data_IF_511574213668
#
_entry.id   IF_511574213668
#
_cell.length_a   1.000
_cell.length_b   1.000
_cell.length_c   1.000
_cell.angle_alpha   90.00
_cell.angle_beta   90.00
_cell.angle_gamma   90.00
#
_symmetry.space_group_name_H-M   'P 1'
#
loop_
_entity.id
_entity.type
_entity.pdbx_description
1 polymer ?
#
# COMPACT_ATOMS: atom_id res chain seq x y z
N UNK A 1 28.22 14.07 12.76
CA UNK A 1 27.51 12.43 13.18
C UNK A 1 28.08 11.15 12.05
N UNK A 2 29.14 10.76 12.92
CA UNK A 2 29.75 9.23 12.16
C UNK A 2 28.23 8.33 12.09
N UNK A 3 28.04 8.09 10.76
CA UNK A 3 26.68 7.54 11.18
C UNK A 3 27.27 5.62 11.34
N UNK A 4 27.22 5.07 11.96
CA UNK A 4 27.83 3.44 12.16
C UNK A 4 26.88 2.52 11.45
N UNK A 5 26.98 2.73 10.38
CA UNK A 5 25.65 1.93 9.66
C UNK A 5 26.43 0.18 10.77
N UNK A 6 25.56 -0.64 11.29
CA UNK A 6 25.61 -1.49 11.81
C UNK A 6 26.30 -3.07 10.51
N UNK A 7 27.40 -3.66 10.91
CA UNK A 7 27.40 -4.28 9.97
C UNK A 7 26.77 -5.91 9.42
N UNK A 8 25.78 -6.21 8.41
CA UNK A 8 25.22 -7.01 8.47
C UNK A 8 25.38 -8.51 8.74
N UNK A 9 24.87 -8.43 10.11
CA UNK A 9 25.06 -10.01 11.28
C UNK A 9 25.76 -11.16 10.17
N UNK A 10 26.74 -11.88 10.77
CA UNK A 10 26.82 -12.92 10.55
C UNK A 10 27.20 -13.30 8.93
N UNK A 11 27.37 -12.52 8.39
CA UNK A 11 28.00 -12.70 7.03
C UNK A 11 29.48 -13.07 6.37
N UNK A 12 30.42 -13.30 7.12
CA UNK A 12 31.80 -13.74 7.28
C UNK A 12 32.63 -12.90 6.21
N UNK A 13 33.68 -13.06 6.29
CA UNK A 13 34.50 -12.14 5.49
C UNK A 13 34.43 -11.67 4.26
N UNK A 14 34.67 -10.33 3.82
CA UNK A 14 34.55 -9.44 2.62
C UNK A 14 35.44 -10.12 1.74
N UNK A 15 35.02 -9.80 0.25
CA UNK A 15 36.31 -9.62 -0.98
C UNK A 15 36.11 -8.51 -2.00
N UNK A 16 36.66 -8.14 -3.01
CA UNK A 16 35.98 -7.50 -4.19
C UNK A 16 36.01 -5.94 -3.35
N UNK A 17 36.34 -5.30 -2.52
CA UNK A 17 36.34 -4.17 -1.70
C UNK A 17 36.61 -3.29 -2.66
N UNK A 18 36.12 -2.24 -3.22
CA UNK A 18 36.26 -0.85 -4.13
C UNK A 18 35.68 -0.12 -3.41
N UNK A 19 36.08 1.12 -3.19
CA UNK A 19 35.89 2.02 -2.60
C UNK A 19 36.23 3.73 -3.39
N UNK A 20 35.89 4.58 -3.27
CA UNK A 20 36.02 5.96 -4.05
C UNK A 20 35.25 7.11 -2.97
N UNK A 21 35.68 8.34 -3.21
CA UNK A 21 35.02 9.12 -2.53
C UNK A 21 33.10 8.97 -2.04
N UNK A 22 32.62 8.68 -2.97
CA UNK A 22 30.98 8.63 -2.84
C UNK A 22 30.31 7.16 -3.33
N UNK A 23 31.29 6.08 -4.00
CA UNK A 23 30.81 4.60 -3.91
C UNK A 23 31.45 3.87 -3.36
N UNK A 24 31.16 2.83 -2.78
CA UNK A 24 31.26 1.11 -2.30
C UNK A 24 31.08 0.21 -2.55
N UNK A 25 31.86 -1.11 -3.08
CA UNK A 25 31.27 -1.89 -3.31
C UNK A 25 32.02 -3.51 -2.62
N UNK A 26 31.17 -4.32 -1.92
CA UNK A 26 31.74 -5.76 -1.81
C UNK A 26 30.87 -6.91 -1.77
N UNK A 27 32.22 -7.51 -2.05
CA UNK A 27 30.97 -8.92 -1.97
C UNK A 27 31.37 -10.11 -0.92
N UNK A 28 30.17 -10.66 -0.35
CA UNK A 28 29.96 -11.71 0.61
C UNK A 28 30.70 -13.56 0.26
N UNK A 29 30.96 -13.90 -0.11
CA UNK A 29 31.35 -15.04 -0.76
C UNK A 29 30.50 -16.48 -0.23
N UNK A 30 30.34 -16.27 1.21
CA UNK A 30 29.38 -17.55 2.10
C UNK A 30 27.75 -17.33 1.37
N UNK A 31 27.70 -16.29 1.52
CA UNK A 31 26.26 -16.07 1.21
C UNK A 31 25.95 -15.56 -0.06
N UNK A 32 26.45 -15.16 -0.85
CA UNK A 32 26.48 -14.77 -2.52
C UNK A 32 26.42 -13.26 -2.79
N UNK A 33 26.41 -12.45 -1.42
CA UNK A 33 25.63 -11.17 -1.38
C UNK A 33 26.34 -10.21 -1.78
N UNK A 34 26.07 -9.03 -2.94
CA UNK A 34 27.33 -8.28 -3.16
C UNK A 34 26.22 -6.97 -2.85
N UNK A 35 27.20 -6.11 -2.34
CA UNK A 35 26.70 -4.77 -1.60
C UNK A 35 27.27 -3.69 -2.55
N UNK A 36 26.59 -2.70 -2.97
CA UNK A 36 26.76 -1.62 -3.54
C UNK A 36 26.30 0.15 -2.57
N UNK A 37 26.96 0.65 -2.46
CA UNK A 37 26.91 1.89 -1.44
C UNK A 37 27.47 3.07 -2.34
N UNK A 38 26.21 4.03 -2.56
CA UNK A 38 26.24 5.52 -3.51
C UNK A 38 26.19 6.40 -2.48
N UNK A 39 26.85 7.75 -2.44
CA UNK A 39 26.03 8.73 -2.00
C UNK A 39 25.72 9.75 -3.03
N UNK A 40 24.32 9.55 -2.89
CA UNK A 40 23.64 10.47 -3.67
C UNK A 40 22.94 11.68 -3.00
N UNK A 41 23.19 12.52 -3.59
CA UNK A 41 23.33 14.29 -2.44
C UNK A 41 23.34 14.35 -0.93
N UNK A 42 22.35 13.83 -0.34
CA UNK A 42 22.95 13.76 0.99
C UNK A 42 22.12 12.39 1.58
N UNK A 43 21.90 11.64 0.87
CA UNK A 43 21.70 9.73 1.00
C UNK A 43 22.34 8.92 0.43
N UNK A 44 22.58 8.31 1.76
CA UNK A 44 23.40 6.64 1.31
C UNK A 44 22.60 5.50 0.79
N UNK A 45 22.80 5.18 -0.10
CA UNK A 45 21.93 4.01 -0.75
C UNK A 45 22.50 2.71 -1.06
N UNK A 46 22.03 2.19 -0.35
CA UNK A 46 22.33 0.80 -0.44
C UNK A 46 21.46 0.15 -1.62
N UNK A 47 22.69 -0.95 -2.57
CA UNK A 47 21.87 -1.73 -3.41
C UNK A 47 22.21 -3.16 -3.08
N UNK A 48 21.63 -3.98 -3.13
CA UNK A 48 21.81 -5.49 -2.15
C UNK A 48 21.48 -6.23 -3.10
N UNK A 49 22.17 -7.54 -3.88
CA UNK A 49 22.45 -8.49 -4.76
C UNK A 49 22.58 -9.47 -4.52
N UNK A 50 21.53 -10.81 -4.65
CA UNK A 50 21.65 -12.09 -4.07
C UNK A 50 21.28 -12.82 -5.06
N UNK A 51 22.54 -13.74 -5.18
CA UNK A 51 22.17 -14.54 -5.98
C UNK A 51 21.74 -16.22 -5.78
N UNK A 52 21.42 -16.28 -3.81
CA UNK A 52 20.82 -17.12 -3.54
C UNK A 52 19.18 -17.22 -2.89
N UNK A 53 18.25 -18.03 -2.97
CA UNK A 53 17.21 -17.54 -2.09
C UNK A 53 17.34 -17.34 -0.15
N UNK A 54 17.44 -16.49 0.03
CA UNK A 54 18.11 -16.52 1.41
C UNK A 54 17.22 -15.08 2.40
N UNK A 55 17.45 -14.92 3.42
CA UNK A 55 16.87 -13.87 3.73
C UNK A 55 17.90 -12.94 4.47
N UNK A 56 17.88 -11.52 4.39
CA UNK A 56 18.95 -10.68 5.17
C UNK A 56 18.26 -9.54 5.92
N UNK A 57 18.79 -10.06 7.05
CA UNK A 57 18.94 -8.74 8.45
C UNK A 57 19.67 -8.04 8.39
N UNK A 58 19.02 -6.88 7.62
CA UNK A 58 19.77 -5.51 7.64
C UNK A 58 18.96 -4.36 6.92
N UNK A 59 18.78 -3.33 7.67
CA UNK A 59 19.94 -2.31 8.70
C UNK A 59 18.72 -2.80 10.44
N UNK A 60 19.83 -2.98 10.98
CA UNK A 60 19.11 -2.83 12.64
C UNK A 60 19.67 -1.25 13.03
N UNK A 61 18.20 -1.02 13.73
CA UNK A 61 18.67 0.29 13.95
C UNK A 61 17.98 1.41 15.35
N UNK A 62 18.28 2.37 16.15
CA UNK A 62 17.99 2.21 17.22
C UNK A 62 18.74 1.70 18.48
N UNK A 63 20.11 0.95 18.54
CA UNK A 63 20.23 0.09 19.49
C UNK A 63 21.26 0.76 20.16
N UNK A 64 21.35 2.23 19.76
CA UNK A 64 23.07 3.20 20.38
C UNK A 64 21.70 3.68 22.02
N UNK A 65 23.01 3.56 22.78
CA UNK A 65 22.99 4.70 24.15
C UNK A 65 22.38 5.78 23.59
N UNK A 66 22.56 6.38 22.83
CA UNK A 66 21.68 8.10 22.26
C UNK A 66 20.43 8.06 21.99
N UNK A 67 19.83 6.89 21.31
CA UNK A 67 18.55 7.14 20.33
C UNK A 67 17.75 7.41 21.81
N UNK A 68 16.46 7.91 21.07
CA UNK A 68 15.76 8.34 22.69
C UNK A 68 14.30 7.61 22.05
N UNK A 69 14.10 7.90 20.62
CA UNK A 69 12.83 6.89 20.34
C UNK A 69 12.50 6.64 18.17
N UNK A 70 11.52 5.73 18.65
CA UNK A 70 11.27 5.51 17.31
C UNK A 70 10.09 5.94 16.20
N UNK A 71 10.23 6.37 15.56
CA UNK A 71 9.40 7.03 14.40
C UNK A 71 9.07 5.62 13.31
N UNK A 72 7.74 5.43 13.44
CA UNK A 72 7.07 5.00 12.69
C UNK A 72 5.67 5.02 11.56
N UNK A 73 5.46 4.82 10.66
CA UNK A 73 4.40 5.05 9.52
C UNK A 73 3.16 3.90 10.07
N UNK A 74 2.88 3.56 10.75
CA UNK A 74 1.85 2.54 11.05
C UNK A 74 0.56 3.34 11.18
N UNK A 75 -0.29 3.30 10.28
CA UNK A 75 -1.58 4.63 9.86
C UNK A 75 -1.35 5.75 9.80
N UNK A 76 -1.86 6.73 10.59
CA UNK A 76 -1.18 8.09 10.79
C UNK A 76 0.37 8.14 11.27
N UNK A 77 0.81 7.64 11.84
CA UNK A 77 1.94 7.46 12.40
C UNK A 77 2.45 7.99 13.60
N UNK A 78 3.45 7.17 14.36
CA UNK A 78 4.36 6.81 15.62
C UNK A 78 5.23 7.01 16.02
N UNK A 79 5.04 8.28 17.51
CA UNK A 79 6.58 8.26 17.99
C UNK A 79 6.90 7.72 19.21
N UNK A 80 7.82 6.51 19.77
CA UNK A 80 7.49 5.69 20.56
C UNK A 80 8.65 5.98 21.16
N UNK A 81 9.14 6.58 22.57
CA UNK A 81 9.70 6.16 23.87
C UNK A 81 10.46 5.29 23.91
N UNK A 82 11.55 4.69 23.42
CA UNK A 82 12.31 3.28 23.36
C UNK A 82 12.22 2.82 24.94
N UNK A 83 11.82 3.26 25.54
CA UNK A 83 11.98 2.85 26.73
C UNK A 83 10.61 2.77 27.89
N UNK A 84 9.77 2.99 26.71
CA UNK A 84 7.85 2.93 27.18
C UNK A 84 7.41 1.80 27.86
N UNK A 85 6.94 1.65 28.60
CA UNK A 85 7.07 -0.12 29.02
C UNK A 85 5.59 -0.64 28.34
N UNK A 86 4.69 0.21 27.83
CA UNK A 86 3.49 -0.20 26.89
C UNK A 86 4.16 -0.64 25.92
N UNK A 87 4.56 0.47 25.31
CA UNK A 87 5.22 -0.11 24.12
C UNK A 87 6.01 -1.28 23.72
N UNK A 88 7.01 -1.33 24.87
CA UNK A 88 7.55 -2.17 24.71
C UNK A 88 6.83 -3.88 25.13
N UNK A 89 5.43 -3.91 25.36
CA UNK A 89 4.78 -4.69 26.01
C UNK A 89 4.03 -5.52 24.30
N UNK A 90 3.31 -4.21 23.40
CA UNK A 90 2.75 -4.14 22.18
C UNK A 90 4.00 -4.69 21.05
N UNK A 91 4.73 -4.71 21.00
CA UNK A 91 6.34 -4.32 19.94
C UNK A 91 6.59 -5.11 19.86
N UNK A 92 7.57 -5.60 21.42
CA UNK A 92 8.69 -6.52 21.38
C UNK A 92 8.06 -7.91 20.65
N UNK A 93 8.82 -8.68 20.26
CA UNK A 93 8.63 -10.09 19.03
C UNK A 93 7.39 -9.70 18.13
N UNK A 94 6.72 -9.00 18.27
CA UNK A 94 5.91 -8.71 16.51
C UNK A 94 6.87 -8.28 15.45
N UNK A 95 6.08 -9.01 14.03
CA UNK A 95 6.91 -9.17 13.28
C UNK A 95 5.83 -8.23 12.23
N UNK A 96 6.12 -6.95 11.35
CA UNK A 96 4.91 -6.55 10.19
C UNK A 96 5.72 -6.40 8.96
N UNK A 97 4.71 -7.19 7.68
CA UNK A 97 4.89 -6.81 6.71
C UNK A 97 4.95 -5.29 6.47
N UNK A 98 6.00 -4.56 5.55
CA UNK A 98 6.25 -3.84 5.27
C UNK A 98 5.40 -2.98 4.40
N UNK A 99 5.11 -3.54 3.37
CA UNK A 99 3.98 -3.65 2.19
C UNK A 99 2.63 -3.40 3.09
N UNK A 100 1.89 -3.81 3.76
CA UNK A 100 0.55 -3.76 4.81
C UNK A 100 0.64 -3.40 5.92
N UNK A 101 1.60 -3.24 6.97
CA UNK A 101 1.55 -2.60 8.17
C UNK A 101 1.73 -1.16 8.07
N UNK A 102 2.49 -0.41 7.12
CA UNK A 102 3.64 0.90 6.80
C UNK A 102 2.92 1.51 5.99
N UNK A 103 2.01 2.51 6.34
CA UNK A 103 1.70 3.24 4.84
C UNK A 103 2.90 3.78 3.96
N UNK A 104 3.86 4.21 4.34
CA UNK A 104 4.89 4.27 4.17
C UNK A 104 6.19 3.68 4.11
N UNK A 105 6.73 3.06 3.10
CA UNK A 105 8.29 2.70 3.03
C UNK A 105 9.56 3.30 4.18
N UNK A 106 9.05 3.91 5.32
CA UNK A 106 10.35 4.45 5.91
C UNK A 106 9.99 4.32 7.51
N UNK A 107 10.97 4.46 8.20
CA UNK A 107 10.87 4.42 10.21
C UNK A 107 12.08 5.15 10.26
N UNK A 108 12.14 6.09 10.86
CA UNK A 108 13.12 7.02 11.82
C UNK A 108 13.76 6.57 13.47
N UNK A 109 15.06 7.22 13.48
CA UNK A 109 15.23 7.07 14.94
C UNK A 109 15.52 8.40 15.37
N UNK A 110 15.21 8.48 16.10
CA UNK A 110 14.72 10.03 17.17
C UNK A 110 16.18 10.03 17.97
N UNK A 111 16.91 11.51 17.90
CA UNK A 111 18.09 11.26 18.99
C UNK A 111 17.74 13.02 18.80
N UNK A 112 18.57 13.59 20.34
CA UNK A 112 18.57 15.14 20.60
C UNK A 112 19.04 15.99 19.82
N UNK A 113 20.11 15.16 18.68
CA UNK A 113 20.80 16.09 17.82
C UNK A 113 20.31 15.88 16.77
N UNK A 114 18.85 15.31 16.20
CA UNK A 114 18.39 14.95 15.25
C UNK A 114 17.84 14.10 14.94
N UNK A 115 17.37 13.39 13.57
CA UNK A 115 17.17 11.98 13.47
C UNK A 115 17.89 11.19 12.36
N UNK A 116 17.99 9.43 12.34
CA UNK A 116 18.57 8.78 11.21
C UNK A 116 17.31 8.47 10.72
N UNK A 117 16.82 8.56 9.11
CA UNK A 117 15.78 7.81 8.51
C UNK A 117 16.20 7.08 7.50
N UNK A 118 15.62 6.01 7.69
CA UNK A 118 15.62 4.72 6.97
C UNK A 118 14.31 4.81 5.77
N UNK A 119 14.46 5.31 4.41
CA UNK A 119 13.71 4.46 3.61
C UNK A 119 13.83 3.91 2.31
N UNK A 120 12.89 2.90 2.02
CA UNK A 120 12.94 1.53 1.51
C UNK A 120 12.22 2.23 -0.19
N UNK A 121 13.12 2.03 -1.03
CA UNK A 121 13.03 2.06 -2.59
C UNK A 121 11.96 1.55 -2.97
N UNK A 122 11.37 -0.07 -2.45
CA UNK A 122 10.63 -0.58 -2.51
C UNK A 122 9.85 -1.49 -0.75
N UNK A 123 9.02 -1.52 -0.62
CA UNK A 123 8.22 -2.47 0.14
C UNK A 123 7.79 -3.65 0.26
N UNK A 124 8.34 -4.46 -0.63
CA UNK A 124 7.98 -5.83 -0.90
C UNK A 124 8.90 -6.59 -0.15
N UNK A 125 8.69 -7.42 0.09
CA UNK A 125 9.47 -9.04 0.46
C UNK A 125 10.38 -8.55 1.63
N UNK A 126 9.59 -7.66 2.58
CA UNK A 126 10.65 -7.11 3.92
C UNK A 126 9.44 -6.60 4.71
N UNK A 127 10.19 -7.31 6.01
CA UNK A 127 9.40 -7.01 7.80
C UNK A 127 10.20 -6.78 8.21
N UNK A 128 9.78 -5.91 9.30
CA UNK A 128 10.07 -5.22 10.23
C UNK A 128 9.55 -5.64 11.85
N UNK A 129 10.51 -5.82 12.34
CA UNK A 129 10.95 -6.67 13.79
C UNK A 129 11.49 -5.32 15.07
N UNK A 130 9.95 -5.42 15.96
CA UNK A 130 11.01 -4.99 17.50
C UNK A 130 11.41 -5.79 17.91
N UNK A 131 12.81 -5.42 18.58
CA UNK A 131 13.45 -5.98 19.71
C UNK A 131 14.25 -5.25 20.75
N UNK A 132 14.22 -5.78 21.87
CA UNK A 132 14.83 -5.47 23.25
C UNK A 132 16.05 -5.69 23.71
N UNK A 133 16.77 -4.27 23.70
CA UNK A 133 18.30 -4.19 23.76
C UNK A 133 18.11 -4.54 25.54
N UNK A 134 19.83 -5.29 25.96
CA UNK A 134 20.37 -5.23 27.45
C UNK A 134 19.67 -4.08 28.02
N UNK A 135 20.09 -3.07 27.87
CA UNK A 135 19.28 -1.85 28.10
C UNK A 135 17.46 -0.95 28.26
N UNK A 136 16.89 -2.24 27.78
CA UNK A 136 15.22 -2.51 27.58
C UNK A 136 14.93 -1.02 27.01
N UNK A 137 15.48 -0.77 25.90
CA UNK A 137 15.26 -0.02 24.58
C UNK A 137 15.13 -1.23 23.25
N UNK A 138 13.46 -0.66 23.22
CA UNK A 138 13.15 -0.97 21.63
C UNK A 138 13.86 -0.38 20.48
N UNK A 139 14.25 -1.77 20.17
CA UNK A 139 14.80 -1.03 18.94
C UNK A 139 14.46 -1.64 17.14
N UNK A 140 14.78 -1.58 16.26
CA UNK A 140 14.29 -2.15 14.85
C UNK A 140 15.34 -2.17 14.36
N UNK A 141 14.51 -3.21 13.39
CA UNK A 141 15.60 -4.91 12.82
C UNK A 141 14.48 -4.76 11.20
N UNK A 142 15.22 -4.53 10.25
CA UNK A 142 14.65 -4.89 9.06
C UNK A 142 15.43 -6.22 8.74
N UNK A 143 14.09 -7.16 7.82
CA UNK A 143 14.42 -8.54 6.96
C UNK A 143 14.07 -8.28 6.37
N UNK A 144 15.41 -8.83 4.95
CA UNK A 144 14.64 -8.66 3.38
C UNK A 144 14.76 -10.26 3.25
N UNK A 145 13.52 -10.63 2.41
CA UNK A 145 13.86 -12.69 1.91
C UNK A 145 14.10 -11.74 0.14
N UNK A 146 15.31 -12.52 -0.02
CA UNK A 146 15.37 -12.84 -1.22
C UNK A 146 14.18 -13.56 -2.06
N UNK A 147 14.05 -13.94 -3.07
CA UNK A 147 13.05 -14.97 -3.68
C UNK A 147 14.13 -15.28 -4.58
N UNK A 148 14.18 -16.56 -5.68
CA UNK A 148 14.37 -16.51 -6.47
C UNK A 148 13.07 -16.07 -7.65
N UNK A 149 12.99 -14.62 -7.77
CA UNK A 149 12.23 -14.83 -9.05
C UNK A 149 12.56 -15.42 -10.31
N UNK A 150 11.56 -15.73 -11.20
CA UNK A 150 11.66 -16.83 -12.41
C UNK A 150 12.81 -16.01 -13.37
N UNK A 151 14.14 -16.84 -13.64
CA UNK A 151 14.90 -17.00 -14.43
C UNK A 151 15.07 -15.57 -15.10
N UNK A 152 15.11 -14.24 -14.95
CA UNK A 152 15.12 -12.93 -15.86
C UNK A 152 15.96 -12.61 -14.72
N UNK A 153 16.17 -11.93 -13.76
CA UNK A 153 16.44 -10.93 -12.65
C UNK A 153 17.38 -11.31 -11.60
N UNK A 154 18.06 -10.97 -11.34
CA UNK A 154 19.13 -11.15 -10.05
C UNK A 154 18.62 -10.50 -8.81
N UNK A 155 17.69 -11.28 -7.72
CA UNK A 155 16.99 -10.62 -6.56
C UNK A 155 17.56 -9.20 -6.12
N UNK A 156 16.42 -8.36 -5.77
CA UNK A 156 17.44 -6.51 -5.33
C UNK A 156 16.42 -6.29 -4.27
N UNK A 157 17.74 -5.67 -3.45
CA UNK A 157 17.04 -4.78 -2.34
C UNK A 157 17.63 -3.22 -2.28
N UNK A 158 16.94 -2.78 -2.03
CA UNK A 158 17.48 -1.31 -2.55
C UNK A 158 16.55 0.06 -1.29
N UNK A 159 17.49 -0.03 -0.17
CA UNK A 159 16.92 1.23 0.30
C UNK A 159 18.46 2.97 1.05
N UNK A 160 17.64 3.51 1.52
CA UNK A 160 19.07 4.61 1.56
C UNK A 160 18.70 4.82 3.12
N UNK A 161 20.02 5.31 4.03
CA UNK A 161 20.00 6.13 5.19
C UNK A 161 20.11 7.97 4.68
N UNK A 162 19.58 8.76 5.65
CA UNK A 162 19.66 10.11 5.67
C UNK A 162 20.00 10.71 7.04
N UNK A 163 20.44 12.09 7.04
CA UNK A 163 19.89 12.68 8.59
C UNK A 163 19.06 13.43 8.04
N UNK A 164 18.02 13.48 9.48
CA UNK A 164 16.84 14.17 9.66
C UNK A 164 17.14 15.67 10.56
N UNK A 165 16.53 16.10 10.69
CA UNK A 165 16.49 17.56 11.65
C UNK A 165 15.66 16.39 13.08
N UNK A 166 15.89 17.22 13.96
CA UNK A 166 15.17 16.94 15.43
C UNK A 166 13.46 17.13 15.52
N UNK A 167 12.97 16.87 14.05
CA UNK A 167 11.29 17.22 14.49
C UNK A 167 11.21 15.12 14.68
N UNK A 168 9.66 14.86 15.44
CA UNK A 168 9.21 13.77 15.02
C UNK A 168 8.71 13.25 13.71
N UNK A 169 8.45 14.55 12.74
CA UNK A 169 8.43 13.81 11.51
C UNK A 169 9.39 14.49 10.49
N UNK A 170 10.24 14.18 11.09
CA UNK A 170 11.98 14.25 9.74
C UNK A 170 11.77 13.27 8.78
N UNK A 171 11.05 12.01 9.16
CA UNK A 171 11.34 10.62 8.29
C UNK A 171 10.11 10.79 7.29
N UNK A 172 9.39 11.48 7.27
CA UNK A 172 8.06 11.73 6.31
C UNK A 172 8.73 13.34 5.59
N UNK A 173 9.38 14.32 5.90
CA UNK A 173 9.67 15.50 5.15
C UNK A 173 11.09 14.72 3.95
N UNK A 174 12.06 13.77 4.74
CA UNK A 174 13.17 13.54 4.25
C UNK A 174 12.12 12.38 2.98
N UNK A 175 11.20 11.93 2.88
CA UNK A 175 10.46 10.68 2.41
C UNK A 175 10.24 11.36 1.28
N UNK A 176 9.02 12.66 1.52
CA UNK A 176 8.47 13.31 0.57
C UNK A 176 9.90 14.32 -0.21
N UNK A 177 10.94 14.63 0.01
CA UNK A 177 12.24 15.14 -0.73
C UNK A 177 12.47 14.41 -1.34
N UNK A 178 12.53 12.62 -1.40
CA UNK A 178 12.79 11.51 -1.95
C UNK A 178 11.44 11.38 -3.01
N UNK A 179 10.55 11.44 -2.90
CA UNK A 179 9.45 11.28 -3.79
C UNK A 179 9.03 13.05 -4.38
N UNK A 180 9.66 14.16 -4.21
CA UNK A 180 9.91 15.14 -5.45
C UNK A 180 10.96 14.56 -6.35
N UNK A 181 12.33 14.43 -5.69
CA UNK A 181 13.24 14.51 -6.44
C UNK A 181 13.14 13.31 -7.62
N UNK A 182 12.16 12.10 -7.26
CA UNK A 182 12.26 10.73 -8.23
C UNK A 182 10.77 11.44 -9.36
N UNK A 183 10.27 12.91 -8.80
CA UNK A 183 8.83 12.95 -9.64
C UNK A 183 7.64 12.37 -9.30
N UNK A 184 7.77 11.57 -8.62
CA UNK A 184 6.48 11.02 -7.92
C UNK A 184 5.48 11.30 -7.11
N UNK A 185 5.82 12.38 -6.48
CA UNK A 185 4.63 13.03 -5.76
C UNK A 185 3.99 13.44 -6.42
N UNK A 186 2.21 13.44 -6.45
CA UNK A 186 0.83 13.61 -7.41
C UNK A 186 0.33 14.51 -6.30
N UNK A 187 0.07 15.54 -6.56
CA UNK A 187 -0.80 16.40 -5.67
C UNK A 187 -2.08 16.66 -5.77
N UNK A 188 -2.85 16.77 -4.88
CA UNK A 188 -4.60 17.01 -4.69
C UNK A 188 -5.23 17.58 -6.34
N UNK A 189 -4.04 19.14 -5.96
CA UNK A 189 -4.18 19.88 -7.08
C UNK A 189 -4.17 19.39 -8.59
N UNK A 190 -2.94 18.70 -8.99
CA UNK A 190 -2.49 18.22 -10.39
C UNK A 190 -3.38 17.72 -10.78
N UNK A 191 -4.28 16.39 -9.64
CA UNK A 191 -5.71 15.35 -9.98
C UNK A 191 -6.32 16.25 -10.46
N UNK A 192 -6.84 17.20 -9.73
CA UNK A 192 -8.06 17.99 -10.17
C UNK A 192 -7.98 18.63 -11.09
N UNK A 193 -7.27 19.16 -11.82
CA UNK A 193 -6.70 19.65 -12.93
C UNK A 193 -7.29 18.77 -14.40
N UNK A 194 -6.70 17.66 -14.19
CA UNK A 194 -7.40 16.23 -15.01
C UNK A 194 -8.92 16.27 -14.18
N UNK A 195 -9.09 15.85 -13.58
CA UNK A 195 -10.65 15.85 -13.26
C UNK A 195 -11.22 16.84 -11.71
N UNK A 196 -12.03 18.04 -12.39
CA UNK A 196 -12.61 19.09 -11.60
C UNK A 196 -13.42 18.41 -10.36
N UNK A 197 -14.34 17.25 -10.99
CA UNK A 197 -14.92 16.89 -9.62
C UNK A 197 -14.13 16.59 -8.17
N UNK A 198 -13.19 16.32 -8.00
CA UNK A 198 -12.10 15.96 -6.83
C UNK A 198 -12.19 17.55 -6.08
N UNK A 199 -12.24 18.62 -6.49
CA UNK A 199 -12.42 19.96 -5.92
C UNK A 199 -13.39 19.90 -4.90
N UNK A 200 -14.83 18.78 -5.07
CA UNK A 200 -15.81 18.78 -4.64
C UNK A 200 -15.37 17.94 -3.06
N UNK A 201 -14.04 17.29 -2.87
CA UNK A 201 -13.85 16.86 -1.77
C UNK A 201 -13.73 18.03 -0.65
N UNK A 202 -13.13 18.74 -1.37
CA UNK A 202 -12.66 19.97 -0.15
C UNK A 202 -13.69 20.37 1.14
N UNK A 203 -13.43 20.23 2.17
CA UNK A 203 -14.57 19.91 3.17
C UNK A 203 -15.39 19.22 2.97
N UNK A 204 -15.28 17.96 2.15
CA UNK A 204 -16.65 17.13 2.20
C UNK A 204 -16.97 16.24 3.30
N UNK A 205 -18.07 16.18 4.17
CA UNK A 205 -18.41 15.02 4.76
C UNK A 205 -18.70 13.42 3.47
N UNK A 206 -17.92 12.57 4.28
CA UNK A 206 -17.72 11.12 3.73
C UNK A 206 -19.18 10.46 4.54
N UNK A 207 -20.10 10.12 3.78
CA UNK A 207 -21.89 9.58 4.23
C UNK A 207 -22.22 8.20 3.53
N UNK A 208 -22.13 7.03 3.93
CA UNK A 208 -22.42 5.89 3.80
C UNK A 208 -23.58 5.78 4.04
N UNK A 209 -24.41 5.72 2.19
CA UNK A 209 -25.71 5.57 2.39
C UNK A 209 -26.89 3.78 2.55
N UNK A 210 -27.57 3.97 3.87
CA UNK A 210 -28.27 2.77 3.75
C UNK A 210 -29.59 2.75 3.70
N UNK A 211 -30.23 1.76 3.57
CA UNK A 211 -31.95 1.42 3.65
C UNK A 211 -32.92 2.83 2.88
N UNK A 212 -33.33 4.17 3.72
CA UNK A 212 -34.09 4.69 3.29
C UNK A 212 -33.47 5.78 3.00
N UNK A 213 -31.88 6.01 3.68
CA UNK A 213 -30.72 6.90 3.00
C UNK A 213 -30.59 7.05 1.38
N UNK A 214 -31.14 6.05 0.72
CA UNK A 214 -31.43 6.41 -0.99
C UNK A 214 -32.37 6.71 -1.31
N UNK A 215 -33.10 7.81 -0.63
CA UNK A 215 -34.20 8.58 -1.15
C UNK A 215 -33.97 9.72 -1.46
N UNK A 216 -35.01 10.32 -2.40
CA UNK A 216 -34.79 11.53 -2.69
C UNK A 216 -35.19 12.63 -1.57
N UNK A 217 -35.59 12.61 -0.68
CA UNK A 217 -36.57 13.17 0.47
C UNK A 217 -34.95 13.17 1.75
N UNK A 218 -34.05 11.79 1.66
CA UNK A 218 -33.26 12.25 2.44
C UNK A 218 -32.15 12.77 2.07
N UNK A 219 -31.42 13.05 0.72
CA UNK A 219 -31.03 13.88 -0.21
C UNK A 219 -31.48 15.60 0.01
N UNK A 220 -32.35 15.35 -0.24
CA UNK A 220 -33.35 17.20 0.26
C UNK A 220 -32.79 17.46 1.66
N UNK A 221 -33.18 16.62 2.56
CA UNK A 221 -32.60 16.92 3.62
C UNK A 221 -31.61 16.97 4.30
N UNK A 222 -30.51 16.75 3.87
CA UNK A 222 -29.25 16.86 3.66
C UNK A 222 -28.82 18.18 3.32
N UNK A 223 -29.59 18.53 1.86
CA UNK A 223 -29.12 20.08 1.44
C UNK A 223 -29.53 20.83 2.33
N UNK A 224 -31.06 20.91 2.83
CA UNK A 224 -31.67 21.53 3.78
C UNK A 224 -31.12 21.77 4.86
N UNK A 225 -30.30 21.50 5.31
CA UNK A 225 -29.17 21.01 6.93
C UNK A 225 -28.10 22.04 6.37
N UNK A 226 -27.59 22.20 5.30
CA UNK A 226 -26.58 23.09 4.89
C UNK A 226 -25.80 22.34 4.91
N UNK A 227 -25.62 20.99 4.67
CA UNK A 227 -24.29 20.07 3.80
C UNK A 227 -24.32 20.13 2.72
N UNK A 228 -23.61 21.09 2.19
CA UNK A 228 -23.46 21.57 0.53
C UNK A 228 -21.81 20.65 -0.24
N UNK A 229 -21.22 20.08 0.53
CA UNK A 229 -19.93 19.05 0.64
C UNK A 229 -19.91 18.39 0.87
N UNK A 230 -20.38 16.49 -0.10
CA UNK A 230 -20.82 15.52 0.18
C UNK A 230 -20.16 14.85 -0.35
N UNK A 231 -19.21 13.40 0.49
CA UNK A 231 -19.21 12.39 -0.70
C UNK A 231 -20.31 11.26 0.10
N UNK A 232 -20.52 10.38 -0.72
CA UNK A 232 -21.87 9.70 -0.81
C UNK A 232 -21.74 8.32 -1.03
N UNK A 233 -21.11 7.39 -0.44
CA UNK A 233 -20.98 6.12 -1.18
C UNK A 233 -22.03 5.52 -0.43
N UNK A 234 -22.47 4.06 -1.40
CA UNK A 234 -23.31 3.29 -1.45
C UNK A 234 -22.97 1.56 -1.38
N UNK A 235 -23.46 0.91 -1.58
CA UNK A 235 -23.02 -0.42 -1.90
C UNK A 235 -24.36 -0.65 -2.21
N UNK A 236 -24.27 -1.13 -3.92
CA UNK A 236 -25.60 -1.69 -4.92
C UNK A 236 -26.06 -3.15 -5.13
N UNK A 237 -26.89 -3.85 -4.52
CA UNK A 237 -27.13 -4.70 -4.85
C UNK A 237 -28.95 -5.00 -5.16
N UNK A 238 -29.46 -5.34 -6.20
CA UNK A 238 -30.54 -5.49 -6.97
C UNK A 238 -31.31 -6.41 -6.04
N UNK A 239 -30.73 -7.35 -5.65
CA UNK A 239 -31.94 -7.96 -4.20
C UNK A 239 -32.14 -6.99 -3.52
N UNK A 240 -31.81 -5.52 -3.12
CA UNK A 240 -32.57 -5.13 -1.86
C UNK A 240 -33.65 -4.33 -2.17
N UNK A 241 -34.15 -4.44 -3.85
CA UNK A 241 -35.53 -4.08 -3.95
C UNK A 241 -35.53 -2.54 -4.75
N UNK A 242 -36.36 -1.75 -3.86
CA UNK A 242 -36.44 0.25 -3.76
C UNK A 242 -35.68 0.23 -3.20
N UNK A 243 -34.61 -0.19 -2.17
CA UNK A 243 -33.45 0.62 -1.58
C UNK A 243 -32.36 0.43 -2.40
N UNK A 244 -32.29 0.45 -3.65
CA UNK A 244 -31.36 0.58 -4.48
C UNK A 244 -30.64 2.12 -4.82
N UNK A 245 -30.13 2.78 -5.07
CA UNK A 245 -29.45 3.99 -5.67
C UNK A 245 -29.94 3.96 -7.46
N UNK A 246 -30.83 5.05 -7.66
CA UNK A 246 -31.15 5.23 -8.87
C UNK A 246 -30.83 5.80 -9.69
N UNK A 247 -30.74 6.35 -11.03
CA UNK A 247 -29.78 6.87 -11.81
C UNK A 247 -30.51 8.61 -11.36
N UNK A 248 -31.73 8.37 -11.16
CA UNK A 248 -32.15 9.88 -10.86
C UNK A 248 -31.92 10.44 -9.24
N UNK A 249 -31.44 9.71 -8.58
CA UNK A 249 -30.95 10.00 -7.34
C UNK A 249 -29.62 10.24 -7.69
N UNK A 250 -28.77 10.02 -8.44
CA UNK A 250 -27.46 9.88 -8.37
C UNK A 250 -28.06 11.34 -9.45
N UNK A 251 -28.10 11.73 -10.23
CA UNK A 251 -28.28 12.94 -11.30
C UNK A 251 -28.80 13.60 -9.82
N UNK A 252 -29.84 13.73 -9.01
CA UNK A 252 -30.05 14.74 -8.41
C UNK A 252 -28.86 14.96 -7.01
N UNK A 253 -28.42 14.19 -6.63
CA UNK A 253 -27.24 14.13 -6.04
C UNK A 253 -25.92 15.32 -6.49
N UNK A 254 -25.69 15.15 -7.65
CA UNK A 254 -24.67 15.64 -8.81
C UNK A 254 -25.21 17.24 -8.73
N UNK A 255 -26.59 17.68 -8.87
CA UNK A 255 -26.84 18.47 -9.28
C UNK A 255 -26.82 19.39 -7.76
N UNK A 256 -26.58 18.70 -6.80
CA UNK A 256 -26.65 19.65 -5.80
C UNK A 256 -25.09 19.93 -5.31
N UNK A 257 -24.71 19.31 -5.91
CA UNK A 257 -22.94 19.40 -6.03
C UNK A 257 -22.07 18.43 -5.24
N UNK A 258 -22.74 16.93 -5.01
CA UNK A 258 -22.31 16.22 -4.18
C UNK A 258 -21.12 15.32 -5.26
N UNK A 259 -20.37 14.54 -4.74
CA UNK A 259 -19.75 13.40 -4.92
C UNK A 259 -20.56 11.80 -4.52
N UNK A 260 -21.33 11.01 -5.64
CA UNK A 260 -21.76 9.81 -5.30
C UNK A 260 -21.15 8.71 -5.42
N UNK A 261 -20.95 7.42 -5.28
CA UNK A 261 -19.92 6.55 -6.17
C UNK A 261 -20.58 5.02 -5.04
N UNK A 262 -20.30 3.72 -6.09
CA UNK A 262 -20.57 2.79 -5.73
C UNK A 262 -19.49 2.17 -4.49
N UNK A 263 -19.47 0.86 -3.62
CA UNK A 263 -18.76 0.76 -3.00
C UNK A 263 -18.37 -0.91 -3.83
N UNK A 264 -17.25 -0.91 -4.29
CA UNK A 264 -16.95 -2.05 -5.56
C UNK A 264 -15.27 -2.52 -4.82
N UNK A 265 -15.27 -3.73 -5.00
CA UNK A 265 -14.08 -4.68 -4.48
C UNK A 265 -14.02 -5.76 -6.04
N UNK A 266 -12.40 -5.79 -6.14
CA UNK A 266 -11.73 -6.73 -6.80
C UNK A 266 -10.97 -8.14 -5.85
N UNK A 267 -11.51 -8.50 -4.78
CA UNK A 267 -10.36 -8.63 -3.68
C UNK A 267 -10.68 -10.19 -3.25
N UNK A 268 -11.87 -10.68 -3.24
CA UNK A 268 -12.08 -11.49 -2.98
C UNK A 268 -13.87 -12.16 -3.44
N UNK A 269 -13.72 -13.66 -4.40
CA UNK A 269 -14.66 -14.27 -5.13
C UNK A 269 -15.53 -15.55 -4.40
N UNK A 270 -16.52 -15.28 -4.06
CA UNK A 270 -17.59 -16.04 -3.78
C UNK A 270 -17.99 -17.24 -4.75
N UNK A 271 -18.04 -18.15 -4.33
CA UNK A 271 -19.30 -18.97 -5.09
C UNK A 271 -20.75 -18.34 -5.51
N UNK A 272 -20.43 -18.36 -6.93
CA UNK A 272 -21.94 -17.43 -7.26
C UNK A 272 -23.42 -17.65 -6.88
N UNK A 273 -23.63 -19.35 -5.95
CA UNK A 273 -24.87 -19.69 -6.00
C UNK A 273 -25.45 -19.26 -4.45
N UNK A 274 -24.27 -19.07 -3.67
CA UNK A 274 -23.93 -18.69 -2.31
C UNK A 274 -23.43 -17.25 -1.85
N UNK A 275 -23.01 -16.46 -2.65
CA UNK A 275 -22.18 -15.06 -2.32
C UNK A 275 -22.86 -14.78 -1.54
N UNK A 276 -22.18 -13.86 -0.47
CA UNK A 276 -22.92 -12.83 0.36
C UNK A 276 -23.13 -11.73 -0.18
N UNK A 277 -22.68 -10.81 -1.08
CA UNK A 277 -22.36 -9.81 -2.01
C UNK A 277 -22.13 -10.13 -2.94
N UNK A 278 -23.20 -9.58 -4.12
CA UNK A 278 -23.42 -9.44 -5.26
C UNK A 278 -21.93 -8.98 -5.94
N UNK A 279 -20.80 -8.12 -5.11
CA UNK A 279 -19.65 -7.80 -5.42
C UNK A 279 -18.80 -8.65 -5.37
N UNK A 280 -18.65 -9.90 -4.63
CA UNK A 280 -18.10 -11.10 -4.66
C UNK A 280 -18.39 -12.10 -5.78
N UNK A 281 -19.13 -11.72 -6.59
CA UNK A 281 -19.57 -12.37 -8.06
C UNK A 281 -18.51 -11.61 -8.64
N UNK A 282 -18.13 -13.22 -9.81
CA UNK A 282 -17.05 -12.97 -10.78
C UNK A 282 -17.36 -14.05 -11.88
N UNK A 283 -18.88 -14.16 -12.98
CA UNK A 283 -19.18 -14.95 -13.55
C UNK A 283 -17.90 -15.66 -14.68
N UNK A 284 -18.33 -16.97 -14.32
CA UNK A 284 -16.86 -17.50 -15.25
C UNK A 284 -15.57 -17.71 -14.34
N UNK A 285 -15.24 -17.43 -13.24
CA UNK A 285 -14.23 -16.98 -12.95
C UNK A 285 -14.17 -17.91 -11.61
N UNK A 286 -15.00 -18.35 -10.52
CA UNK A 286 -15.19 -19.04 -9.80
C UNK A 286 -14.67 -20.43 -9.92
N UNK A 287 -14.00 -21.50 -9.13
CA UNK A 287 -12.58 -20.91 -8.29
C UNK A 287 -11.52 -20.95 -9.36
N UNK A 288 -11.39 -21.05 -11.42
CA UNK A 288 -10.63 -21.53 -11.67
C UNK A 288 -9.68 -19.85 -11.10
N UNK A 289 -9.83 -19.18 -11.01
CA UNK A 289 -9.09 -17.48 -10.98
C UNK A 289 -8.86 -17.58 -9.32
N UNK A 290 -8.86 -18.63 -8.34
CA UNK A 290 -8.84 -18.58 -6.96
C UNK A 290 -7.22 -17.94 -6.92
N UNK A 291 -6.38 -17.32 -6.03
CA UNK A 291 -5.09 -17.22 -5.40
C UNK A 291 -4.57 -18.40 -5.20
N UNK A 292 -3.95 -19.14 -5.77
CA UNK A 292 -2.82 -20.26 -5.07
C UNK A 292 -1.54 -20.05 -4.04
N UNK A 293 -2.02 -20.89 -3.10
CA UNK A 293 -0.28 -20.76 -2.22
C UNK A 293 0.92 -21.22 -2.94
N UNK A 294 2.28 -21.28 -2.17
CA UNK A 294 2.94 -21.71 -2.37
C UNK A 294 3.21 -23.46 -2.21
N UNK A 295 2.04 -24.03 -1.33
CA UNK A 295 1.56 -24.70 -0.45
C UNK A 295 0.65 -25.76 -1.53
N UNK A 296 0.50 -25.11 -2.53
CA UNK A 296 -1.15 -25.62 -3.39
C UNK A 296 -2.72 -24.88 -2.85
N UNK A 297 -2.64 -25.18 -1.95
CA UNK A 297 -3.60 -24.53 -1.31
C UNK A 297 -4.59 -23.50 -1.60
N UNK A 298 -5.99 -23.29 -2.15
CA UNK A 298 -6.43 -21.55 -2.35
C UNK A 298 -6.14 -21.36 -1.13
N UNK A 299 -6.05 -19.42 -1.12
CA UNK A 299 -5.77 -18.60 -0.43
C UNK A 299 -6.90 -18.13 -0.66
N UNK A 300 -7.56 -18.45 0.77
CA UNK A 300 -9.02 -18.23 1.46
C UNK A 300 -9.48 -16.84 1.45
N UNK A 301 -10.76 -16.39 0.88
CA UNK A 301 -10.96 -14.29 1.04
C UNK A 301 -11.20 -14.29 2.33
N UNK A 302 -11.78 -12.96 2.26
CA UNK A 302 -12.75 -12.10 3.32
C UNK A 302 -13.47 -12.98 4.45
N UNK A 303 -12.99 -12.85 5.39
CA UNK A 303 -14.19 -13.60 6.26
C UNK A 303 -14.04 -15.24 6.17
N UNK A 304 -13.39 -15.52 5.95
CA UNK A 304 -12.65 -17.08 5.46
C UNK A 304 -13.59 -18.15 4.48
N UNK A 305 -14.32 -17.47 3.62
CA UNK A 305 -15.31 -17.74 2.57
C UNK A 305 -14.60 -17.61 1.45
N UNK A 306 -14.82 -18.18 0.28
CA UNK A 306 -14.15 -17.72 -1.28
C UNK A 306 -12.95 -18.34 -1.63
N UNK A 307 -12.53 -17.51 -1.63
CA UNK A 307 -10.79 -17.13 -2.13
C UNK A 307 -10.55 -15.92 -2.40
N UNK A 308 -9.33 -15.43 -2.53
CA UNK A 308 -8.69 -13.99 -3.02
C UNK A 308 -8.41 -14.21 -4.66
N UNK A 309 -9.31 -13.13 -5.24
CA UNK A 309 -9.22 -13.21 -6.44
C UNK A 309 -7.94 -12.39 -7.46
N UNK A 310 -7.29 -13.39 -8.36
CA UNK A 310 -5.91 -13.50 -8.81
C UNK A 310 -5.94 -11.86 -9.54
N UNK A 311 -5.44 -11.27 -9.68
CA UNK A 311 -5.74 -10.00 -10.56
C UNK A 311 -4.96 -10.52 -11.64
N UNK A 312 -3.97 -11.40 -11.76
CA UNK A 312 -3.49 -11.77 -12.75
C UNK A 312 -4.55 -12.76 -13.25
N UNK A 313 -5.41 -13.31 -13.57
CA UNK A 313 -6.51 -13.97 -13.92
C UNK A 313 -7.53 -13.05 -14.78
N UNK A 314 -7.51 -11.69 -13.98
CA UNK A 314 -8.12 -10.49 -14.42
C UNK A 314 -7.66 -10.20 -15.73
N UNK A 315 -6.18 -9.84 -15.74
CA UNK A 315 -5.34 -8.97 -16.57
C UNK A 315 -4.79 -10.07 -18.01
N UNK A 316 -5.04 -11.06 -17.50
CA UNK A 316 -5.49 -11.84 -19.33
C UNK A 316 -6.07 -12.15 -19.57
N UNK A 317 -7.26 -11.54 -19.19
CA UNK A 317 -8.74 -11.73 -20.13
C UNK A 317 -8.50 -10.70 -21.15
N UNK A 318 -9.22 -12.05 -21.95
CA UNK A 318 -9.37 -11.08 -23.47
C UNK A 318 -9.92 -9.43 -23.80
N UNK A 319 -9.24 -8.30 -24.05
CA UNK A 319 -9.26 -7.27 -24.09
C UNK A 319 -10.77 -6.55 -23.93
N UNK A 320 -12.01 -7.57 -24.79
CA UNK A 320 -13.00 -6.99 -25.47
C UNK A 320 -13.85 -7.89 -24.35
N UNK A 321 -13.66 -9.30 -23.23
CA UNK A 321 -14.70 -9.36 -22.33
C UNK A 321 -13.76 -8.70 -20.85
N UNK A 322 -12.93 -8.11 -20.76
CA UNK A 322 -11.98 -7.96 -19.55
C UNK A 322 -13.19 -7.37 -18.60
N UNK A 323 -13.36 -8.06 -17.40
CA UNK A 323 -14.41 -8.03 -15.90
C UNK A 323 -14.45 -6.63 -15.36
N UNK A 324 -13.60 -6.30 -15.60
CA UNK A 324 -12.74 -4.62 -14.75
C UNK A 324 -13.31 -3.58 -15.73
N UNK A 325 -13.41 -3.73 -17.13
CA UNK A 325 -14.15 -2.76 -18.06
C UNK A 325 -15.17 -3.08 -18.30
N UNK A 326 -16.04 -4.29 -17.97
CA UNK A 326 -17.55 -4.51 -18.21
C UNK A 326 -18.09 -3.75 -16.93
N UNK A 327 -17.91 -4.29 -15.76
CA UNK A 327 -18.41 -3.59 -14.27
C UNK A 327 -17.92 -2.32 -14.02
N UNK A 328 -17.04 -1.35 -14.97
CA UNK A 328 -16.87 -0.15 -14.17
C UNK A 328 -17.93 0.65 -15.86
N UNK A 329 -18.06 0.25 -16.80
CA UNK A 329 -18.97 0.51 -17.44
C UNK A 329 -20.42 0.74 -16.90
N UNK A 330 -21.14 -0.70 -16.70
CA UNK A 330 -21.94 -0.69 -16.11
C UNK A 330 -22.44 0.45 -14.56
N UNK A 331 -21.02 0.94 -13.92
CA UNK A 331 -21.77 1.58 -12.87
C UNK A 331 -21.51 3.30 -13.29
N UNK A 332 -20.61 3.18 -14.74
CA UNK A 332 -20.17 4.65 -15.21
C UNK A 332 -21.77 5.41 -16.20
N UNK A 333 -22.15 3.95 -16.85
CA UNK A 333 -23.58 4.07 -17.22
C UNK A 333 -24.34 4.73 -16.59
N UNK A 334 -25.12 4.56 -15.59
CA UNK A 334 -25.78 5.11 -14.37
C UNK A 334 -25.54 6.54 -14.09
N UNK A 335 -23.89 7.45 -14.14
CA UNK A 335 -24.20 8.63 -14.61
C UNK A 335 -23.43 9.01 -12.73
N UNK A 336 -22.94 8.48 -12.20
CA UNK A 336 -21.98 8.62 -10.53
C UNK A 336 -20.61 9.59 -11.30
N UNK A 337 -20.25 9.55 -10.42
CA UNK A 337 -18.93 10.83 -10.88
C UNK A 337 -17.86 10.83 -9.83
N UNK A 338 -17.95 9.48 -8.59
CA UNK A 338 -17.14 8.74 -7.93
C UNK A 338 -17.22 7.10 -7.74
N UNK A 339 -15.88 6.95 -7.45
CA UNK A 339 -15.93 4.99 -7.40
C UNK A 339 -15.27 5.05 -5.74
N UNK A 340 -15.55 3.91 -5.23
CA UNK A 340 -14.90 3.70 -3.63
C UNK A 340 -14.28 2.25 -4.05
N UNK A 341 -13.09 2.16 -4.44
CA UNK A 341 -12.55 1.15 -4.61
C UNK A 341 -12.18 0.17 -3.51
N UNK A 342 -12.85 -1.21 -2.57
CA UNK A 342 -12.10 -1.48 -1.70
C UNK A 342 -10.59 -2.68 -1.76
N UNK A 343 -9.67 -2.50 -0.53
CA UNK A 343 -8.67 -3.57 -1.18
C UNK A 343 -7.70 -2.80 -1.62
N UNK A 344 -7.42 -2.44 -2.89
CA UNK A 344 -6.62 -2.16 -4.08
C UNK A 344 -5.68 -1.07 -3.69
N UNK A 345 -6.29 -0.39 -2.86
CA UNK A 345 -4.85 0.17 -2.28
C UNK A 345 -4.58 0.09 -0.76
N UNK A 346 -4.63 -1.07 -0.34
CA UNK A 346 -4.33 -1.68 1.12
C UNK A 346 -2.81 -1.59 1.82
N UNK A 347 -2.14 -1.86 0.44
CA UNK A 347 -0.95 -2.64 0.27
C UNK A 347 -0.71 -4.22 0.21
N UNK A 348 -2.01 -5.13 0.75
CA UNK A 348 -1.68 -6.49 0.59
C UNK A 348 -1.42 -6.90 -0.73
N UNK A 349 -0.86 -7.65 -1.15
CA UNK A 349 -0.41 -8.22 -1.80
C UNK A 349 -0.12 -9.82 -2.40
N UNK A 350 -0.45 -10.58 -3.45
CA UNK A 350 -0.50 -11.56 -3.22
C UNK A 350 0.54 -12.14 -4.31
N UNK A 351 1.42 -13.15 -3.82
CA UNK A 351 1.58 -14.16 -5.08
C UNK A 351 1.17 -15.33 -5.27
N UNK A 352 1.02 -15.72 -6.64
CA UNK A 352 -0.03 -16.43 -7.54
C UNK A 352 0.62 -17.63 -7.83
N UNK A 353 0.87 -19.00 -6.94
CA UNK A 353 1.73 -20.04 -7.86
C UNK A 353 0.75 -21.05 -8.71
N UNK A 354 -0.52 -20.38 -8.81
CA UNK A 354 -1.54 -21.16 -9.98
C UNK A 354 -0.53 -21.18 -11.57
N UNK A 355 -0.09 -22.37 -12.13
CA UNK A 355 0.15 -22.52 -13.13
C UNK A 355 -0.97 -21.91 -14.58
N UNK A 356 -1.97 -21.62 -13.92
CA UNK A 356 -2.70 -21.25 -15.10
C UNK A 356 -2.92 -19.11 -15.47
N UNK A 357 -2.24 -18.73 -13.76
CA UNK A 357 -2.54 -17.07 -13.71
C UNK A 357 -1.09 -16.94 -12.90
N UNK A 358 0.18 -17.44 -12.92
CA UNK A 358 1.01 -17.08 -12.00
C UNK A 358 1.25 -15.73 -11.67
N UNK A 359 1.89 -15.06 -10.55
CA UNK A 359 1.82 -13.67 -10.40
C UNK A 359 2.93 -13.45 -9.37
N UNK A 360 3.41 -12.82 -9.04
CA UNK A 360 4.06 -12.10 -8.05
C UNK A 360 3.68 -10.75 -7.25
N UNK A 361 3.84 -10.52 -5.95
CA UNK A 361 3.47 -9.44 -5.80
C UNK A 361 3.52 -8.05 -6.36
N UNK A 362 4.99 -8.05 -6.84
CA UNK A 362 5.52 -6.69 -7.80
C UNK A 362 4.07 -6.89 -9.20
N UNK A 363 4.02 -8.03 -9.81
CA UNK A 363 2.82 -8.16 -11.05
C UNK A 363 1.63 -7.44 -10.09
N UNK A 364 1.16 -7.82 -9.27
CA UNK A 364 -0.17 -7.75 -8.59
C UNK A 364 -0.57 -6.45 -8.34
N UNK A 365 0.65 -5.59 -7.62
CA UNK A 365 0.80 -4.26 -7.60
C UNK A 365 0.76 -3.66 -8.73
N UNK A 366 1.41 -3.82 -9.56
CA UNK A 366 1.21 -3.37 -11.27
C UNK A 366 -0.37 -3.80 -11.75
N UNK A 367 -0.78 -4.52 -11.62
CA UNK A 367 -2.27 -5.26 -12.37
C UNK A 367 -3.20 -4.16 -11.45
N UNK A 368 -2.92 -4.00 -10.09
CA UNK A 368 -3.83 -2.89 -9.32
C UNK A 368 -3.82 -1.47 -9.68
N UNK A 369 -2.48 -1.30 -9.76
CA UNK A 369 -2.37 0.19 -10.35
C UNK A 369 -2.58 0.85 -11.40
N UNK A 370 -2.96 -0.38 -12.89
CA UNK A 370 -3.57 -0.01 -14.08
C UNK A 370 -4.95 -0.25 -13.54
N UNK A 371 -5.24 -1.35 -13.13
CA UNK A 371 -6.68 -1.04 -12.60
C UNK A 371 -7.14 0.55 -11.93
N UNK A 372 -6.74 0.92 -11.15
CA UNK A 372 -6.51 2.07 -10.55
C UNK A 372 -6.61 3.30 -11.43
N UNK A 373 -5.66 3.37 -12.38
CA UNK A 373 -5.47 4.39 -13.28
C UNK A 373 -6.33 4.21 -14.21
N UNK A 374 -6.56 3.39 -14.72
CA UNK A 374 -8.39 2.93 -15.26
C UNK A 374 -9.52 3.76 -14.86
N UNK A 375 -9.77 3.50 -13.55
CA UNK A 375 -10.95 4.26 -13.21
C UNK A 375 -10.78 5.60 -12.74
N UNK A 376 -9.51 6.37 -12.60
CA UNK A 376 -9.45 7.51 -12.00
C UNK A 376 -9.20 8.45 -13.07
N UNK A 377 -9.70 7.96 -14.64
CA UNK A 377 -9.52 8.57 -15.45
C UNK A 377 -10.95 8.85 -15.55
N UNK A 378 -11.63 8.47 -15.43
CA UNK A 378 -13.37 8.50 -15.19
C UNK A 378 -14.05 9.11 -14.26
N UNK A 379 -13.31 9.12 -13.21
CA UNK A 379 -14.61 8.76 -11.76
C UNK A 379 -13.68 9.56 -10.48
N UNK A 380 -13.75 10.57 -9.30
CA UNK A 380 -13.02 10.39 -8.70
C UNK A 380 -12.70 9.29 -7.46
N UNK A 381 -11.83 8.43 -7.77
CA UNK A 381 -11.61 7.52 -7.19
C UNK A 381 -11.29 7.74 -5.60
N UNK A 382 -11.54 6.91 -4.67
CA UNK A 382 -10.91 6.51 -3.15
C UNK A 382 -11.21 4.94 -3.41
N UNK A 383 -10.57 4.69 -1.97
CA UNK A 383 -10.24 3.34 -1.51
C UNK A 383 -10.29 3.69 0.12
N UNK A 384 -10.21 1.73 0.31
CA UNK A 384 -9.90 1.65 1.90
C UNK A 384 -9.18 2.43 2.93
N UNK A 385 -7.43 2.28 2.24
CA UNK A 385 -6.46 2.61 2.88
C UNK A 385 -5.65 3.73 1.69
N UNK A 386 -4.73 4.27 1.69
CA UNK A 386 -3.47 4.50 1.05
C UNK A 386 -2.25 3.94 1.01
N UNK A 387 -1.84 3.11 0.75
CA UNK A 387 -0.53 2.62 0.25
C UNK A 387 0.23 3.64 -0.40
N UNK A 388 1.64 3.89 -0.27
CA UNK A 388 2.74 5.28 -0.95
C UNK A 388 2.65 4.86 -2.43
N UNK A 389 2.34 3.61 -2.64
CA UNK A 389 2.09 3.12 -4.47
C UNK A 389 0.86 3.63 -4.92
N UNK A 390 -0.58 3.81 -4.29
CA UNK A 390 -1.84 3.97 -4.88
C UNK A 390 -1.80 5.54 -4.65
N UNK A 391 -1.17 6.14 -3.77
CA UNK A 391 -1.10 7.77 -3.83
C UNK A 391 -1.51 8.84 -5.43
N UNK A 392 -0.19 8.84 -6.29
CA UNK A 392 -0.74 9.13 -7.47
C UNK A 392 -2.11 8.73 -8.25
N UNK A 393 -2.99 7.78 -7.85
CA UNK A 393 -4.09 6.98 -8.44
C UNK A 393 -5.35 7.45 -7.85
N UNK A 394 -5.20 7.87 -6.28
CA UNK A 394 -6.74 7.70 -5.76
C UNK A 394 -7.38 9.40 -4.88
N UNK A 395 -8.12 9.58 -4.70
CA UNK A 395 -7.74 11.10 -4.61
C UNK A 395 -8.70 11.24 -3.22
N UNK A 396 -8.80 10.36 -2.30
CA UNK A 396 -9.09 9.83 -1.11
C UNK A 396 -9.32 8.32 -0.59
N UNK A 397 -9.12 8.13 0.62
CA UNK A 397 -9.57 7.08 1.53
C UNK A 397 -10.09 7.35 2.63
N UNK A 398 -10.46 6.10 3.22
CA UNK A 398 -11.03 5.66 4.36
C UNK A 398 -10.39 5.53 5.67
#
# INVERSE_FOLDING_TARGET
>A
MMVLVDTPMNLGSVTDLICDNKNASWYYPAHGIKIKLALEEERLIFHIESNKEQGLTFPRSGHTLESQAIIYPNSEGLFIPQQDLFWQKQLVGTKLQVNECLTMPFWGIYYDAGSIVYILHDDLDSELSFKLSVDRKVYVQLEHKFYKADNINIPKFKFSITLGNGSPIAPALEYKKYLLSKGRLKTLQEKAIANKDIEKLYGALHIYLWGNGRTHRAIDKLYKLGLHNLWLGYDQDERMGDNVVTKELIEKAISLGYLIGPYDSFHTMENPMNARSINSIFPGHYPQSCIINKDGKVNVGFGGVGCHLSSAALAGEHPKNKTIYKRLESFVSTGINSYFLDCDATGELFNDYSPLHPMTQSQDRINRIERMDYINKKLVLGSETAAWWAVPYIAFAH
#
